data_IF_554033823036
#
_entry.id   IF_554033823036
#
_cell.length_a   1.000
_cell.length_b   1.000
_cell.length_c   1.000
_cell.angle_alpha   90.00
_cell.angle_beta   90.00
_cell.angle_gamma   90.00
#
_symmetry.space_group_name_H-M   'P 1'
#
loop_
_entity.id
_entity.type
_entity.pdbx_description
1 polymer ?
#
# COMPACT_ATOMS: atom_id res chain seq x y z
N UNK A 1 -15.98 22.45 -23.66
CA UNK A 1 -16.03 21.94 -24.71
C UNK A 1 -15.47 20.41 -23.81
N UNK A 2 -16.02 19.61 -24.47
CA UNK A 2 -16.04 18.08 -23.70
C UNK A 2 -14.72 17.21 -24.30
N UNK A 3 -13.75 17.00 -23.50
CA UNK A 3 -13.00 16.16 -23.30
C UNK A 3 -13.22 15.10 -23.14
N UNK A 4 -13.86 14.37 -23.89
CA UNK A 4 -14.36 12.52 -23.42
C UNK A 4 -13.41 11.54 -22.86
N UNK A 5 -12.44 11.52 -23.17
CA UNK A 5 -11.16 11.28 -23.48
C UNK A 5 -10.19 10.97 -21.65
N UNK A 6 -10.56 11.99 -21.19
CA UNK A 6 -10.40 12.07 -19.74
C UNK A 6 -10.77 11.97 -18.77
N UNK A 7 -12.22 11.60 -19.47
CA UNK A 7 -13.20 10.93 -18.27
C UNK A 7 -13.33 9.44 -18.12
N UNK A 8 -12.98 8.69 -19.30
CA UNK A 8 -13.53 7.45 -19.49
C UNK A 8 -12.07 6.33 -18.27
N UNK A 9 -10.97 6.88 -18.16
CA UNK A 9 -9.95 6.24 -17.56
C UNK A 9 -10.22 6.89 -16.21
N UNK A 10 -10.24 8.25 -16.02
CA UNK A 10 -9.96 8.62 -14.65
C UNK A 10 -11.29 8.27 -13.74
N UNK A 11 -12.71 7.84 -14.65
CA UNK A 11 -13.82 7.20 -13.78
C UNK A 11 -13.50 5.82 -13.48
N UNK A 12 -12.82 4.60 -14.29
CA UNK A 12 -12.85 3.58 -14.17
C UNK A 12 -11.35 3.17 -12.82
N UNK A 13 -10.15 3.84 -12.37
CA UNK A 13 -9.51 4.18 -11.24
C UNK A 13 -9.94 4.83 -10.27
N UNK A 14 -10.74 6.26 -10.71
CA UNK A 14 -11.34 6.86 -9.52
C UNK A 14 -12.32 6.24 -8.41
N UNK A 15 -12.45 4.54 -8.42
CA UNK A 15 -13.16 4.06 -7.49
C UNK A 15 -12.34 2.57 -7.34
N UNK A 16 -11.30 2.84 -7.07
CA UNK A 16 -10.36 1.29 -7.17
C UNK A 16 -10.60 1.26 -5.14
N UNK A 17 -10.84 0.13 -4.65
CA UNK A 17 -10.46 -0.55 -3.57
C UNK A 17 -9.46 -1.40 -3.53
N UNK A 18 -8.74 -1.10 -2.57
CA UNK A 18 -7.39 -2.44 -2.78
C UNK A 18 -7.04 -2.87 -0.92
N UNK A 19 -7.03 -4.42 -1.35
CA UNK A 19 -7.57 -5.52 -0.17
C UNK A 19 -6.18 -5.51 0.03
N UNK A 20 -5.38 -5.34 1.27
CA UNK A 20 -4.04 -6.38 1.70
C UNK A 20 -3.90 -7.47 2.15
N UNK A 21 -3.12 -8.21 1.21
CA UNK A 21 -3.12 -9.73 1.45
C UNK A 21 -2.29 -10.55 3.00
N UNK A 22 -1.71 -9.07 3.32
CA UNK A 22 -0.44 -9.85 4.51
C UNK A 22 -1.57 -10.09 5.26
N UNK A 23 -1.03 -11.43 5.81
CA UNK A 23 -2.41 -12.15 7.05
C UNK A 23 -3.69 -11.87 7.43
N UNK A 24 -4.01 -11.81 6.25
CA UNK A 24 -5.70 -11.51 5.80
C UNK A 24 -6.52 -12.64 7.01
N UNK A 25 -5.93 -13.64 6.96
CA UNK A 25 -6.56 -14.48 7.53
C UNK A 25 -6.37 -14.89 9.23
N UNK A 26 -6.37 -13.56 10.17
CA UNK A 26 -5.87 -13.66 10.89
C UNK A 26 -6.73 -13.77 12.41
N UNK A 27 -7.78 -13.19 11.71
CA UNK A 27 -9.06 -13.58 12.55
C UNK A 27 -10.23 -15.13 12.16
N UNK A 28 -9.49 -15.80 11.48
CA UNK A 28 -10.37 -16.92 11.21
C UNK A 28 -9.57 -17.65 12.87
N UNK A 29 -10.67 -18.78 13.23
CA UNK A 29 -10.73 -19.52 14.36
C UNK A 29 -9.16 -20.29 14.37
N UNK A 30 -9.35 -20.75 12.81
CA UNK A 30 -8.01 -21.69 12.99
C UNK A 30 -6.65 -21.36 12.31
N UNK A 31 -6.13 -20.00 12.61
CA UNK A 31 -5.56 -19.30 11.65
C UNK A 31 -4.03 -19.45 12.82
N UNK A 32 -3.90 -20.07 14.09
CA UNK A 32 -2.81 -19.88 14.83
C UNK A 32 -2.34 -21.61 14.36
N UNK A 33 -1.34 -21.73 13.53
CA UNK A 33 -0.66 -23.01 13.05
C UNK A 33 -1.42 -23.84 11.66
N UNK A 34 -2.05 -22.34 11.13
CA UNK A 34 -2.99 -22.85 9.74
C UNK A 34 -2.94 -22.02 8.92
N UNK A 35 -2.21 -21.03 9.44
CA UNK A 35 -1.74 -19.34 9.05
C UNK A 35 -2.26 -19.19 7.21
N UNK A 36 -0.37 -20.06 6.43
CA UNK A 36 -1.12 -20.53 5.14
C UNK A 36 -2.64 -20.39 4.62
N UNK A 37 -3.45 -21.69 5.29
CA UNK A 37 -4.63 -21.89 4.54
C UNK A 37 -5.71 -20.57 5.05
N UNK A 38 -5.54 -20.27 6.17
CA UNK A 38 -6.44 -19.01 6.43
C UNK A 38 -6.37 -17.96 5.65
N UNK A 39 -5.07 -16.91 5.04
CA UNK A 39 -4.54 -16.50 4.62
C UNK A 39 -5.20 -16.49 2.84
N UNK A 40 -5.36 -18.01 2.40
CA UNK A 40 -6.34 -18.14 1.12
C UNK A 40 -7.69 -17.99 0.81
N UNK A 41 -8.33 -18.64 2.44
CA UNK A 41 -9.76 -18.36 2.32
C UNK A 41 -9.84 -17.12 2.42
N UNK A 42 -9.49 -16.66 3.33
CA UNK A 42 -9.82 -14.87 3.80
C UNK A 42 -9.37 -14.54 2.91
N UNK A 43 -8.31 -14.36 1.50
CA UNK A 43 -8.27 -13.46 0.54
C UNK A 43 -9.53 -13.65 -0.48
N UNK A 44 -9.95 -14.96 -0.63
CA UNK A 44 -11.39 -15.31 -1.70
C UNK A 44 -12.20 -14.86 -0.64
N UNK A 45 -12.62 -14.28 0.67
CA UNK A 45 -13.80 -14.09 1.30
C UNK A 45 -13.78 -13.07 1.26
N UNK A 46 -12.67 -12.01 1.30
CA UNK A 46 -13.00 -10.80 0.95
C UNK A 46 -12.95 -10.13 -0.31
N UNK A 47 -12.11 -10.78 -1.19
CA UNK A 47 -12.49 -10.25 -2.70
C UNK A 47 -14.19 -10.29 -2.95
N UNK A 48 -14.68 -11.80 -3.25
CA UNK A 48 -15.83 -11.95 -3.10
C UNK A 48 -16.72 -10.87 -2.46
N UNK A 49 -16.95 -10.55 -1.33
CA UNK A 49 -17.52 -9.53 -0.80
C UNK A 49 -17.33 -8.23 -1.10
N UNK A 50 -15.91 -7.77 -1.02
CA UNK A 50 -15.88 -6.22 -2.20
C UNK A 50 -16.69 -6.62 -3.51
N UNK A 51 -16.46 -7.40 -4.37
CA UNK A 51 -17.00 -7.21 -5.27
C UNK A 51 -18.51 -7.07 -5.60
N UNK A 52 -19.08 -8.20 -4.53
CA UNK A 52 -20.48 -8.03 -3.94
C UNK A 52 -21.38 -6.47 -3.84
N UNK A 53 -20.09 -5.67 -2.53
CA UNK A 53 -20.69 -4.73 -2.17
C UNK A 53 -20.44 -3.32 -3.22
N UNK A 54 -19.14 -4.00 -4.46
CA UNK A 54 -18.89 -3.09 -5.28
C UNK A 54 -20.16 -3.01 -6.55
N UNK A 55 -21.23 -4.14 -6.36
CA UNK A 55 -22.18 -4.51 -7.41
C UNK A 55 -21.52 -3.99 -9.20
N UNK A 56 -20.33 -4.44 -9.56
CA UNK A 56 -19.97 -4.35 -10.54
C UNK A 56 -19.35 -2.45 -10.92
N UNK A 57 -19.68 -2.08 -9.75
CA UNK A 57 -18.55 -0.61 -10.02
C UNK A 57 -17.47 -0.34 -9.37
N UNK A 58 -16.51 0.25 -10.30
CA UNK A 58 -15.28 0.26 -9.69
C UNK A 58 -14.20 -1.45 -9.90
N UNK A 59 -13.25 -0.99 -9.34
CA UNK A 59 -12.10 -2.43 -9.38
C UNK A 59 -11.62 -2.58 -8.05
N UNK A 60 -11.76 -4.20 -7.46
CA UNK A 60 -11.23 -4.76 -6.42
C UNK A 60 -9.78 -4.87 -6.93
N UNK A 61 -8.97 -3.94 -5.99
CA UNK A 61 -7.43 -4.81 -6.16
C UNK A 61 -7.11 -5.15 -5.13
N UNK A 62 -5.79 -6.13 -5.14
CA UNK A 62 -5.75 -6.72 -3.79
C UNK A 62 -3.64 -5.82 -4.05
N UNK A 63 -3.25 -5.93 -2.60
CA UNK A 63 -1.56 -5.40 -2.38
C UNK A 63 -1.28 -7.00 -1.71
N UNK A 64 -0.36 -7.01 -2.33
CA UNK A 64 0.79 -8.01 -2.40
C UNK A 64 2.08 -8.03 -1.95
N UNK A 65 3.03 -8.32 -0.74
CA UNK A 65 4.08 -7.85 -0.32
C UNK A 65 5.24 -9.13 -1.36
N UNK A 66 5.95 -8.60 -1.70
CA UNK A 66 6.81 -9.76 -2.69
C UNK A 66 7.93 -10.10 -1.81
N UNK A 67 8.00 -9.82 -0.18
CA UNK A 67 8.30 -9.85 1.03
C UNK A 67 7.95 -11.48 1.57
N UNK A 68 6.59 -11.57 1.71
CA UNK A 68 5.59 -12.42 2.23
C UNK A 68 6.34 -13.82 1.64
N UNK A 69 6.32 -14.44 2.45
CA UNK A 69 6.83 -16.33 2.42
C UNK A 69 5.78 -17.00 1.39
N UNK A 70 4.49 -16.46 1.54
CA UNK A 70 3.76 -17.39 0.12
C UNK A 70 3.36 -16.25 -0.85
N UNK A 71 3.70 -15.82 -1.07
CA UNK A 71 3.38 -14.45 -2.03
C UNK A 71 3.26 -14.73 -3.39
N UNK A 72 3.06 -15.88 -4.19
CA UNK A 72 3.01 -16.49 -5.29
C UNK A 72 1.96 -17.30 -4.84
N UNK A 73 1.72 -17.64 -3.71
CA UNK A 73 -0.16 -18.12 -3.37
C UNK A 73 -1.20 -17.55 -3.49
N UNK A 74 -0.51 -15.96 -2.44
CA UNK A 74 -1.48 -15.35 -2.32
C UNK A 74 -1.87 -14.45 -3.67
N UNK A 75 -0.97 -13.73 -4.72
CA UNK A 75 -0.88 -13.76 -6.02
C UNK A 75 -1.96 -14.50 -7.03
N UNK A 76 -2.17 -15.75 -6.81
CA UNK A 76 -2.46 -17.13 -7.40
C UNK A 76 -4.11 -16.82 -7.07
N UNK A 77 -3.88 -17.27 -5.53
CA UNK A 77 -5.37 -16.93 -4.86
C UNK A 77 -6.17 -15.70 -5.42
N UNK A 78 -5.77 -14.50 -5.60
CA UNK A 78 -5.96 -13.13 -5.86
C UNK A 78 -7.37 -13.73 -6.93
N UNK A 79 -5.89 -13.46 -8.11
CA UNK A 79 -6.74 -14.25 -9.22
C UNK A 79 -7.75 -14.83 -9.89
N UNK A 80 -7.52 -16.20 -8.87
CA UNK A 80 -8.74 -17.38 -9.03
C UNK A 80 -10.21 -16.49 -8.41
N UNK A 81 -9.75 -15.31 -7.29
CA UNK A 81 -11.03 -15.20 -6.51
C UNK A 81 -11.62 -14.22 -7.54
N UNK A 82 -10.93 -13.80 -8.92
CA UNK A 82 -11.64 -12.75 -9.75
C UNK A 82 -10.99 -10.67 -9.13
N UNK A 83 -10.12 -11.39 -8.44
CA UNK A 83 -9.37 -9.67 -8.45
C UNK A 83 -9.23 -8.87 -9.85
N UNK A 84 -9.58 -7.87 -10.09
CA UNK A 84 -9.33 -7.06 -10.91
C UNK A 84 -7.77 -6.26 -11.52
N UNK A 85 -6.90 -6.26 -10.49
CA UNK A 85 -5.62 -5.92 -10.50
C UNK A 85 -4.84 -6.59 -9.04
N UNK A 86 -3.87 -6.82 -9.03
CA UNK A 86 -2.66 -7.28 -8.11
C UNK A 86 -1.56 -6.04 -8.44
N UNK A 87 -1.33 -5.69 -7.32
CA UNK A 87 -0.25 -4.54 -6.88
C UNK A 87 0.98 -5.06 -5.74
N UNK A 88 1.98 -5.04 -6.59
CA UNK A 88 2.88 -5.64 -5.95
C UNK A 88 4.39 -4.86 -5.60
N UNK A 89 4.53 -4.88 -4.22
CA UNK A 89 5.81 -3.89 -3.83
C UNK A 89 6.11 -4.65 -2.20
N UNK A 90 6.97 -4.14 -1.75
CA UNK A 90 7.94 -4.74 -0.66
C UNK A 90 8.83 -5.46 -1.11
N UNK A 91 9.74 -4.91 -1.97
CA UNK A 91 10.46 -5.96 -2.95
C UNK A 91 10.38 -5.49 -4.67
N UNK A 92 11.01 -6.17 -5.24
CA UNK A 92 10.65 -6.29 -6.91
C UNK A 92 10.07 -7.19 -7.41
N UNK A 93 8.89 -7.18 -7.69
CA UNK A 93 7.72 -8.27 -8.44
C UNK A 93 8.27 -8.59 -9.90
N UNK A 94 9.73 -9.57 -10.06
CA UNK A 94 10.02 -8.98 -11.51
C UNK A 94 9.13 -10.90 -12.16
N UNK A 95 8.63 -11.29 -11.15
CA UNK A 95 8.41 -12.91 -11.49
C UNK A 95 6.42 -12.42 -11.83
N UNK A 96 6.06 -10.99 -11.45
CA UNK A 96 4.60 -11.19 -11.42
C UNK A 96 3.78 -11.35 -12.35
N UNK A 97 4.29 -11.01 -13.95
CA UNK A 97 3.50 -11.56 -14.94
C UNK A 97 3.47 -13.01 -15.69
N UNK A 98 4.28 -13.82 -14.85
CA UNK A 98 4.31 -15.32 -15.07
C UNK A 98 3.45 -16.07 -14.13
N UNK A 99 2.53 -14.95 -12.61
CA UNK A 99 1.97 -15.73 -11.59
C UNK A 99 0.76 -15.21 -12.68
N UNK A 100 0.43 -14.35 -13.25
CA UNK A 100 -1.05 -13.17 -13.92
C UNK A 100 -1.14 -13.90 -14.68
N UNK A 101 -2.09 -14.58 -15.75
CA UNK A 101 -1.88 -15.03 -16.88
C UNK A 101 -2.47 -13.58 -17.52
N UNK A 102 -2.40 -12.98 -18.88
CA UNK A 102 -2.57 -11.94 -19.38
C UNK A 102 -4.01 -11.93 -19.79
N UNK A 103 -4.53 -11.22 -19.29
CA UNK A 103 -6.72 -10.89 -19.09
C UNK A 103 -7.02 -11.07 -18.26
N UNK A 104 -6.57 -11.96 -17.28
CA UNK A 104 -6.78 -12.59 -15.83
C UNK A 104 -7.44 -10.92 -14.90
N UNK A 105 -6.45 -10.92 -14.65
CA UNK A 105 -6.28 -9.27 -14.06
C UNK A 105 -5.06 -8.62 -14.55
N UNK A 106 -5.25 -7.35 -14.20
CA UNK A 106 -4.20 -6.22 -14.37
C UNK A 106 -2.97 -6.15 -13.05
N UNK A 107 -1.86 -5.88 -13.77
CA UNK A 107 -0.41 -6.47 -13.19
C UNK A 107 -0.09 -4.85 -12.95
N UNK A 108 0.30 -4.50 -11.58
CA UNK A 108 1.09 -2.97 -11.11
C UNK A 108 2.01 -3.46 -9.88
N UNK A 109 2.83 -3.04 -10.57
CA UNK A 109 4.14 -2.67 -9.36
C UNK A 109 4.02 -1.12 -8.35
N UNK A 110 4.62 -1.67 -7.63
CA UNK A 110 5.15 -0.23 -6.35
C UNK A 110 6.59 -0.09 -6.92
N UNK A 111 6.92 1.80 -7.14
CA UNK A 111 8.32 1.18 -7.48
C UNK A 111 8.64 3.20 -6.78
N UNK A 112 9.48 3.69 -6.14
CA UNK A 112 9.99 4.43 -5.73
C UNK A 112 11.07 5.43 -6.20
N UNK A 113 11.91 4.75 -7.12
CA UNK A 113 12.52 5.41 -8.34
C UNK A 113 12.31 5.24 -9.70
N UNK A 114 12.39 5.49 -11.14
CA UNK A 114 12.78 5.84 -12.21
C UNK A 114 13.41 4.47 -12.04
N UNK A 115 14.34 4.05 -11.40
CA UNK A 115 15.81 3.14 -11.74
C UNK A 115 14.99 1.85 -11.28
N UNK A 116 13.88 1.79 -10.24
CA UNK A 116 13.39 0.28 -10.12
C UNK A 116 12.22 0.09 -11.25
N UNK A 117 11.33 1.62 -11.48
CA UNK A 117 10.45 1.16 -12.73
C UNK A 117 11.15 1.00 -14.65
N UNK A 118 12.31 1.12 -14.41
CA UNK A 118 13.06 0.96 -15.42
C UNK A 118 13.41 -0.53 -15.43
N UNK A 119 14.08 -1.12 -14.77
CA UNK A 119 14.55 -2.32 -14.31
C UNK A 119 13.38 -3.47 -14.26
N UNK A 120 12.21 -3.27 -13.83
CA UNK A 120 11.56 -3.96 -13.96
C UNK A 120 10.60 -3.88 -14.95
N UNK A 121 10.06 -2.47 -15.85
CA UNK A 121 9.22 -2.84 -17.07
C UNK A 121 10.35 -3.48 -18.40
N UNK A 122 11.77 -3.55 -18.18
CA UNK A 122 12.31 -4.30 -18.84
C UNK A 122 12.57 -5.31 -18.86
N UNK A 123 12.86 -6.03 -17.66
CA UNK A 123 12.60 -7.54 -17.17
C UNK A 123 11.18 -7.82 -17.39
N UNK A 124 10.38 -7.55 -17.54
CA UNK A 124 8.77 -7.70 -17.54
C UNK A 124 8.93 -7.76 -19.51
N UNK A 125 9.19 -7.26 -20.13
CA UNK A 125 8.86 -6.84 -21.56
C UNK A 125 10.13 -7.94 -22.21
N UNK A 126 11.42 -7.89 -21.67
CA UNK A 126 12.36 -9.10 -22.19
C UNK A 126 12.00 -10.60 -21.91
N UNK A 127 11.60 -11.09 -20.33
CA UNK A 127 11.85 -11.93 -20.04
C UNK A 127 10.02 -12.75 -20.56
N UNK A 128 9.11 -12.00 -20.12
CA UNK A 128 7.01 -11.98 -20.42
C UNK A 128 6.87 -11.90 -21.50
N UNK A 129 7.47 -10.62 -22.46
CA UNK A 129 6.74 -10.31 -23.58
C UNK A 129 5.49 -9.41 -22.89
N UNK A 130 5.69 -8.36 -21.90
CA UNK A 130 4.29 -7.76 -21.40
C UNK A 130 4.86 -6.74 -20.30
N UNK A 131 4.21 -5.30 -20.39
CA UNK A 131 4.10 -4.49 -19.73
C UNK A 131 3.23 -4.43 -18.69
N UNK A 132 3.48 -3.07 -17.45
CA UNK A 132 2.62 -3.09 -16.44
C UNK A 132 1.15 -2.84 -16.77
N UNK A 133 0.05 -2.82 -16.30
CA UNK A 133 -1.22 -2.43 -16.60
C UNK A 133 -1.45 -0.99 -16.14
N UNK A 134 -0.31 -0.46 -15.01
CA UNK A 134 -0.67 0.46 -14.07
C UNK A 134 0.90 0.34 -13.11
N UNK A 135 1.08 2.00 -13.21
CA UNK A 135 2.54 1.61 -11.92
C UNK A 135 2.25 2.12 -10.47
N UNK A 136 1.66 2.21 -9.33
CA UNK A 136 2.02 2.97 -8.21
C UNK A 136 3.48 3.28 -7.56
N UNK A 137 3.66 4.67 -7.80
CA UNK A 137 4.99 5.28 -7.35
C UNK A 137 4.70 5.88 -5.79
N UNK A 138 5.49 4.86 -5.11
CA UNK A 138 5.20 5.96 -4.01
C UNK A 138 6.75 6.60 -2.77
N UNK A 139 6.03 7.77 -2.54
CA UNK A 139 6.82 8.75 -1.93
C UNK A 139 7.86 8.76 -0.48
N UNK A 140 9.03 9.40 -0.33
CA UNK A 140 9.12 8.93 1.12
C UNK A 140 8.37 9.60 2.30
N UNK A 141 7.16 10.17 1.80
CA UNK A 141 6.17 10.30 2.69
C UNK A 141 4.71 9.43 3.28
N UNK A 142 5.44 8.57 2.36
CA UNK A 142 4.51 7.01 2.72
C UNK A 142 4.20 6.23 4.09
N UNK A 143 3.47 5.77 4.41
CA UNK A 143 3.41 4.68 6.04
C UNK A 143 3.61 3.13 5.57
N UNK A 144 4.05 3.10 6.29
CA UNK A 144 4.71 1.29 6.57
C UNK A 144 6.15 1.20 5.93
N UNK A 145 6.44 0.26 5.01
CA UNK A 145 7.43 -0.31 4.42
C UNK A 145 8.18 0.57 3.27
N UNK A 146 8.90 1.46 3.49
CA UNK A 146 9.59 2.31 2.62
C UNK A 146 10.76 1.88 1.63
N UNK A 147 10.67 1.92 0.14
CA UNK A 147 11.46 1.56 -0.96
C UNK A 147 12.91 2.80 -0.90
N UNK A 148 13.06 3.55 0.17
CA UNK A 148 14.37 4.19 0.56
C UNK A 148 15.25 3.53 1.33
N UNK A 149 16.46 4.28 1.12
CA UNK A 149 17.45 3.36 2.80
C UNK A 149 17.05 4.35 3.90
N UNK A 150 17.99 4.38 5.25
CA UNK A 150 17.53 4.52 6.03
C UNK A 150 18.13 6.37 6.12
N UNK A 151 19.46 5.94 5.23
CA UNK A 151 19.85 7.64 5.59
C UNK A 151 19.56 8.55 4.46
N UNK A 152 18.90 8.03 3.71
CA UNK A 152 17.47 8.91 2.80
C UNK A 152 16.22 9.68 3.26
N UNK A 153 16.17 8.46 4.50
CA UNK A 153 14.46 8.87 5.61
C UNK A 153 14.98 9.89 6.20
N UNK A 154 16.15 10.14 6.43
CA UNK A 154 16.52 11.07 7.96
C UNK A 154 16.88 12.28 7.45
N UNK A 155 16.86 12.26 5.90
CA UNK A 155 16.15 13.87 5.71
C UNK A 155 15.75 13.55 4.70
N UNK A 156 14.18 13.64 4.41
CA UNK A 156 13.40 13.92 3.69
C UNK A 156 13.60 14.61 2.15
N UNK A 157 14.03 15.62 2.83
CA UNK A 157 13.95 16.55 1.68
C UNK A 157 15.05 16.90 0.53
N UNK A 158 16.12 16.05 0.62
CA UNK A 158 16.87 15.31 -0.09
C UNK A 158 16.79 14.73 -1.19
N UNK A 159 14.90 14.06 -0.70
CA UNK A 159 14.64 13.36 -1.79
C UNK A 159 13.40 13.51 -2.73
N UNK A 160 14.58 13.82 -4.18
CA UNK A 160 13.48 14.30 -5.24
C UNK A 160 12.65 13.86 -5.70
N UNK A 161 11.50 13.22 -5.10
CA UNK A 161 10.23 12.75 -5.48
C UNK A 161 9.53 13.27 -6.95
N UNK A 162 9.36 14.64 -6.77
CA UNK A 162 8.58 14.97 -8.15
C UNK A 162 9.86 14.62 -9.83
N UNK A 163 11.01 14.84 -9.11
CA UNK A 163 12.28 14.24 -10.24
C UNK A 163 11.84 12.54 -10.51
N UNK A 164 11.76 12.20 -9.36
CA UNK A 164 11.44 10.68 -9.77
C UNK A 164 10.15 10.15 -10.49
N UNK A 165 9.06 10.96 -10.13
CA UNK A 165 8.13 10.63 -10.55
C UNK A 165 8.11 11.02 -12.23
N UNK A 166 8.46 12.23 -12.44
CA UNK A 166 8.69 12.92 -13.82
C UNK A 166 9.50 11.81 -14.70
N UNK A 167 10.61 10.95 -14.22
CA UNK A 167 11.45 10.19 -14.78
C UNK A 167 10.69 8.55 -14.86
N UNK A 168 10.11 8.95 -14.01
CA UNK A 168 8.83 7.11 -14.42
C UNK A 168 7.83 8.15 -15.52
N UNK A 169 7.05 8.08 -15.50
CA UNK A 169 6.54 9.06 -16.56
C UNK A 169 7.39 9.01 -17.49
N UNK A 170 8.49 9.57 -18.19
CA UNK A 170 9.37 9.43 -19.07
C UNK A 170 9.61 7.87 -19.45
N UNK A 171 9.64 6.93 -18.50
CA UNK A 171 10.37 5.57 -18.67
C UNK A 171 9.47 5.19 -19.53
N UNK A 172 8.56 4.71 -18.45
CA UNK A 172 6.92 4.56 -19.06
C UNK A 172 6.83 4.06 -21.01
N UNK A 173 6.63 5.60 -21.18
CA UNK A 173 6.67 6.33 -22.46
C UNK A 173 6.81 4.62 -24.09
N UNK A 174 8.29 4.55 -23.47
CA UNK A 174 8.77 3.60 -24.48
C UNK A 174 8.06 1.84 -24.53
N UNK A 175 7.33 1.58 -23.65
CA UNK A 175 6.37 0.33 -23.19
C UNK A 175 5.00 0.78 -23.62
N UNK A 176 4.33 2.06 -23.61
CA UNK A 176 3.05 2.35 -24.07
C UNK A 176 3.48 2.64 -25.42
N UNK A 177 4.50 3.02 -26.11
CA UNK A 177 4.45 2.70 -27.59
C UNK A 177 4.48 1.27 -27.92
N UNK A 178 5.77 0.62 -27.52
CA UNK A 178 5.76 -0.80 -27.94
C UNK A 178 4.23 -1.84 -27.89
N UNK A 179 3.81 -1.62 -26.60
CA UNK A 179 2.86 -2.13 -26.68
C UNK A 179 1.37 -1.63 -26.82
N UNK A 180 1.13 -0.32 -27.59
CA UNK A 180 0.19 0.26 -27.63
C UNK A 180 -1.25 0.74 -27.04
N UNK A 181 -0.50 0.58 -25.78
CA UNK A 181 -1.46 1.27 -24.67
C UNK A 181 -0.98 2.31 -23.33
N UNK A 182 -1.73 3.02 -22.36
CA UNK A 182 -1.49 3.67 -21.94
C UNK A 182 -1.18 2.87 -20.61
N UNK A 183 -0.09 3.77 -19.54
CA UNK A 183 0.45 2.70 -18.25
C UNK A 183 0.23 3.96 -17.46
N UNK A 184 -1.29 4.09 -16.77
CA UNK A 184 -1.32 4.67 -15.97
C UNK A 184 -0.23 5.17 -14.92
N UNK A 185 -0.34 6.09 -14.23
CA UNK A 185 0.94 6.10 -12.58
C UNK A 185 0.07 6.73 -11.81
N UNK A 186 0.06 6.31 -10.69
CA UNK A 186 -0.50 6.80 -9.27
C UNK A 186 0.41 7.24 -7.97
N UNK A 187 0.30 7.98 -7.52
CA UNK A 187 1.50 8.60 -6.80
C UNK A 187 1.17 7.79 -5.30
N UNK A 188 1.56 7.71 -4.08
CA UNK A 188 1.16 7.73 -2.99
C UNK A 188 2.18 8.23 -2.16
N UNK A 189 1.65 8.51 -0.82
CA UNK A 189 2.09 9.21 0.29
C UNK A 189 2.46 10.65 -0.14
N UNK A 190 2.13 11.13 1.28
CA UNK A 190 2.36 12.46 1.58
C UNK A 190 0.74 13.44 0.58
N UNK A 191 -0.19 12.35 0.33
CA UNK A 191 -1.40 12.47 -0.13
C UNK A 191 -2.58 13.34 0.70
N UNK A 192 -2.86 14.49 1.08
CA UNK A 192 -3.37 14.62 2.09
C UNK A 192 -5.35 14.98 1.50
N UNK A 193 -5.44 15.48 0.92
CA UNK A 193 -6.40 16.47 0.20
C UNK A 193 -6.39 16.63 -1.50
N UNK A 194 -7.21 17.43 -2.20
CA UNK A 194 -7.59 17.62 -3.21
C UNK A 194 -6.44 18.73 -3.74
N UNK A 195 -5.61 19.87 -2.67
CA UNK A 195 -4.49 20.15 -3.60
C UNK A 195 -3.39 19.26 -3.79
N UNK A 196 -3.01 18.54 -2.87
CA UNK A 196 -1.96 17.46 -2.93
C UNK A 196 -2.25 16.81 -4.19
N UNK A 197 -3.78 16.62 -4.41
CA UNK A 197 -3.58 15.60 -5.30
C UNK A 197 -3.25 16.11 -6.78
N UNK A 198 -4.07 17.74 -6.75
CA UNK A 198 -4.00 18.62 -8.01
C UNK A 198 -2.14 18.99 -8.63
N UNK A 199 -1.48 18.83 -7.52
CA UNK A 199 -0.16 19.18 -7.41
C UNK A 199 0.66 18.08 -8.28
N UNK A 200 0.01 16.48 -7.89
CA UNK A 200 0.70 15.32 -8.36
C UNK A 200 0.48 15.29 -9.61
N UNK A 201 -1.07 15.79 -10.07
CA UNK A 201 -1.58 15.45 -11.10
C UNK A 201 -0.68 16.33 -12.75
N UNK A 202 -0.59 17.94 -11.72
CA UNK A 202 0.50 18.59 -12.75
C UNK A 202 1.84 18.30 -12.97
N UNK A 203 2.54 17.33 -12.07
CA UNK A 203 3.85 16.70 -12.72
C UNK A 203 3.10 15.86 -13.29
N UNK A 204 2.23 15.50 -13.86
CA UNK A 204 1.58 13.73 -14.92
C UNK A 204 1.26 12.82 -14.45
N UNK A 205 0.99 12.63 -12.92
CA UNK A 205 0.41 11.49 -12.90
C UNK A 205 -0.90 11.28 -13.07
N UNK A 206 -1.73 10.11 -13.19
CA UNK A 206 -3.13 9.62 -13.62
C UNK A 206 -4.02 9.86 -12.40
N UNK A 207 -3.41 9.89 -11.29
CA UNK A 207 -4.24 9.75 -9.84
C UNK A 207 -3.29 9.84 -8.77
N UNK A 208 -4.40 9.30 -7.16
CA UNK A 208 -3.14 8.99 -5.96
C UNK A 208 -4.26 7.96 -5.52
N UNK A 209 -3.05 7.35 -4.98
CA UNK A 209 -3.48 6.32 -3.85
C UNK A 209 -3.33 6.71 -2.30
N UNK A 210 -4.11 6.76 -1.44
CA UNK A 210 -4.08 6.97 -0.54
C UNK A 210 -4.79 5.86 0.64
N UNK A 211 -3.80 5.49 2.11
CA UNK A 211 -4.44 5.02 3.05
C UNK A 211 -4.45 5.57 4.10
N UNK A 212 -4.19 6.52 4.98
CA UNK A 212 -3.40 7.03 6.60
C UNK A 212 -4.74 7.01 6.84
N UNK A 213 -5.67 8.11 5.98
CA UNK A 213 -7.04 9.07 6.30
C UNK A 213 -7.84 7.66 6.68
N UNK A 214 -8.14 6.86 5.69
CA UNK A 214 -9.47 5.57 5.75
C UNK A 214 -8.98 5.12 6.89
N UNK A 215 -7.86 4.46 7.44
CA UNK A 215 -8.07 3.77 9.20
C UNK A 215 -8.98 4.47 10.17
N UNK A 216 -8.65 5.93 10.22
CA UNK A 216 -9.65 6.69 10.60
C UNK A 216 -11.05 6.72 10.21
N UNK A 217 -11.49 6.25 10.17
CA UNK A 217 -12.82 5.87 9.13
C UNK A 217 -13.91 5.12 10.22
N UNK A 218 -15.28 5.51 9.91
CA UNK A 218 -16.51 4.47 10.24
C UNK A 218 -16.47 3.20 9.64
N UNK A 219 -16.34 3.25 8.48
CA UNK A 219 -15.99 1.88 8.11
C UNK A 219 -14.70 0.64 7.91
N UNK A 220 -13.38 1.32 8.28
CA UNK A 220 -12.59 0.44 8.84
C UNK A 220 -13.20 -0.40 10.19
N UNK A 221 -12.97 -1.73 9.86
CA UNK A 221 -13.09 -2.67 10.50
C UNK A 221 -12.13 -2.81 11.54
N UNK A 222 -10.61 -2.25 11.47
CA UNK A 222 -10.25 -2.33 12.90
C UNK A 222 -11.14 -1.48 14.33
N UNK A 223 -10.34 -2.55 15.47
CA UNK A 223 -10.75 -1.59 16.71
C UNK A 223 -10.83 -0.04 16.97
N UNK A 224 -11.65 0.13 17.54
CA UNK A 224 -11.83 1.70 17.97
C UNK A 224 -10.48 2.18 19.00
N UNK A 225 -10.00 1.27 19.90
CA UNK A 225 -8.32 1.47 19.77
C UNK A 225 -7.19 2.01 18.91
N UNK A 226 -7.40 1.08 17.95
CA UNK A 226 -6.58 1.06 17.06
C UNK A 226 -7.02 2.71 15.85
N UNK A 227 -7.71 2.96 15.56
CA UNK A 227 -8.70 4.65 14.93
C UNK A 227 -8.26 5.38 16.21
N UNK A 228 -8.68 5.09 17.45
CA UNK A 228 -8.12 6.49 18.41
C UNK A 228 -6.46 6.62 17.95
N UNK A 229 -5.52 5.61 18.29
CA UNK A 229 -4.07 5.97 18.08
C UNK A 229 -3.82 6.80 16.89
N UNK A 230 -4.47 6.80 15.81
CA UNK A 230 -4.35 8.06 14.31
C UNK A 230 -4.82 9.19 15.08
N UNK A 231 -6.06 9.29 15.67
CA UNK A 231 -6.33 10.54 15.81
C UNK A 231 -6.13 11.39 17.00
N UNK A 232 -5.18 10.43 17.78
CA UNK A 232 -4.74 11.29 18.95
C UNK A 232 -3.23 11.51 18.62
N UNK A 233 -2.55 10.95 17.45
CA UNK A 233 -1.18 11.16 16.94
C UNK A 233 -1.13 12.59 16.54
N UNK A 234 0.36 12.86 16.93
CA UNK A 234 0.96 14.55 16.68
C UNK A 234 1.96 13.74 15.38
N UNK A 235 2.28 15.29 14.68
CA UNK A 235 3.39 15.19 13.62
C UNK A 235 4.95 14.68 14.01
N UNK A 236 4.99 14.96 15.33
CA UNK A 236 6.05 14.31 16.24
C UNK A 236 6.21 13.21 16.53
N UNK A 237 4.80 12.83 16.59
CA UNK A 237 5.16 11.12 17.16
C UNK A 237 4.82 9.99 16.11
N UNK A 238 5.47 10.78 14.97
CA UNK A 238 5.80 9.77 13.56
C UNK A 238 7.47 9.67 13.62
N UNK A 239 7.78 8.16 13.48
CA UNK A 239 9.21 7.31 13.52
C UNK A 239 9.28 6.71 12.14
N UNK A 240 10.72 6.87 11.44
CA UNK A 240 11.19 5.51 10.90
C UNK A 240 11.91 4.51 11.52
N UNK A 241 11.16 3.26 11.39
CA UNK A 241 11.71 2.58 12.42
C UNK A 241 12.54 1.22 11.58
N UNK A 242 12.83 0.24 11.95
CA UNK A 242 13.66 -0.49 11.45
C UNK A 242 12.61 -1.96 11.81
N UNK A 243 12.23 -2.36 10.43
CA UNK A 243 11.32 -3.32 10.34
C UNK A 243 12.16 -4.75 10.44
N UNK A 244 11.21 -6.05 11.09
CA UNK A 244 11.31 -7.69 10.75
C UNK A 244 11.64 -7.50 9.14
N UNK A 245 10.72 -6.87 8.29
CA UNK A 245 10.77 -7.04 6.93
C UNK A 245 12.20 -6.68 6.33
N UNK A 246 13.42 -6.16 6.97
CA UNK A 246 14.52 -5.76 6.45
C UNK A 246 14.35 -4.33 5.47
N UNK A 247 13.30 -3.76 5.53
CA UNK A 247 13.70 -2.54 5.44
C UNK A 247 12.64 -1.25 6.06
N UNK A 248 13.46 -0.12 6.09
CA UNK A 248 12.56 1.02 7.06
C UNK A 248 11.15 1.13 6.94
N UNK A 249 10.53 1.46 7.40
CA UNK A 249 9.38 1.70 7.99
C UNK A 249 8.64 2.90 8.54
N UNK A 250 7.85 3.30 8.20
CA UNK A 250 6.89 4.70 8.83
C UNK A 250 6.17 4.15 9.86
N UNK A 251 5.95 4.72 11.30
CA UNK A 251 5.32 4.35 12.40
C UNK A 251 4.79 5.37 13.50
N UNK A 252 3.95 4.87 14.41
CA UNK A 252 3.99 5.77 15.14
C UNK A 252 4.85 5.26 16.30
N UNK A 253 5.31 5.80 17.51
CA UNK A 253 6.85 6.11 17.77
C UNK A 253 6.06 6.19 19.31
N UNK A 254 5.48 4.77 19.59
CA UNK A 254 4.09 4.34 20.88
C UNK A 254 5.74 3.71 21.53
N UNK A 255 4.89 2.93 23.15
CA UNK A 255 5.48 2.42 23.94
C UNK A 255 6.35 1.37 23.50
N UNK A 256 5.43 0.07 22.71
CA UNK A 256 5.78 -0.74 21.94
C UNK A 256 7.45 -0.64 21.05
N UNK A 257 6.97 0.41 20.33
CA UNK A 257 8.47 0.64 18.97
C UNK A 257 9.76 1.18 20.23
N UNK A 258 9.38 2.04 21.13
CA UNK A 258 10.10 2.54 22.47
C UNK A 258 11.03 1.30 22.65
N UNK A 259 10.20 0.27 23.61
CA UNK A 259 10.44 -0.75 23.96
C UNK A 259 11.53 -1.51 23.33
N UNK A 260 11.15 -1.79 22.10
CA UNK A 260 11.89 -2.93 20.94
C UNK A 260 12.91 -1.76 20.63
N UNK A 261 13.29 -1.18 20.35
CA UNK A 261 14.14 -0.09 20.25
C UNK A 261 15.47 -0.46 21.17
N UNK A 262 15.17 -0.56 22.45
CA UNK A 262 16.20 -0.91 23.62
C UNK A 262 16.33 -1.82 24.24
N UNK A 263 15.26 -3.18 23.37
CA UNK A 263 15.59 -4.49 24.24
C UNK A 263 15.02 -4.78 22.82
N UNK A 264 15.42 -6.26 22.24
CA UNK A 264 14.50 -7.24 21.68
C UNK A 264 13.27 -7.29 22.27
N UNK A 265 11.88 -7.81 21.91
CA UNK A 265 10.69 -8.63 22.50
C UNK A 265 11.25 -10.48 21.48
N UNK A 266 10.92 -11.04 22.93
CA UNK A 266 11.24 -12.60 22.48
C UNK A 266 9.93 -13.23 21.63
N UNK A 267 10.43 -14.02 20.28
CA UNK A 267 9.67 -14.53 19.57
C UNK A 267 9.14 -15.26 19.99
N UNK A 268 8.06 -15.84 20.71
CA UNK A 268 7.81 -16.94 21.67
C UNK A 268 6.68 -17.74 20.10
N UNK A 269 6.34 -17.10 18.99
CA UNK A 269 6.08 -18.34 17.98
C UNK A 269 6.32 -17.53 16.59
N UNK A 270 7.08 -18.02 16.00
CA UNK A 270 6.67 -18.14 14.35
C UNK A 270 5.59 -17.95 13.78
N UNK A 271 5.11 -17.22 12.80
CA UNK A 271 3.60 -17.37 11.60
C UNK A 271 4.31 -17.59 10.33
N UNK A 272 5.76 -17.91 10.30
CA UNK A 272 6.13 -18.08 8.88
C UNK A 272 5.92 -17.09 7.65
N UNK A 273 5.68 -16.00 8.11
CA UNK A 273 4.74 -14.76 7.07
C UNK A 273 5.98 -14.12 6.14
N UNK A 274 6.99 -13.74 6.10
CA UNK A 274 8.09 -13.56 5.56
C UNK A 274 9.39 -14.22 5.36
N UNK A 275 9.59 -13.87 3.90
CA UNK A 275 10.87 -14.90 3.76
C UNK A 275 12.28 -14.31 4.73
N UNK A 276 12.87 -15.37 4.53
CA UNK A 276 14.48 -15.06 5.27
C UNK A 276 14.27 -14.15 6.43
N UNK A 277 12.76 -14.39 6.99
CA UNK A 277 13.28 -13.92 8.52
C UNK A 277 13.81 -15.19 9.51
N UNK A 278 14.32 -14.63 10.60
CA UNK A 278 15.18 -15.16 11.57
C UNK A 278 14.31 -14.62 12.85
N UNK A 279 13.77 -15.36 13.67
CA UNK A 279 13.26 -15.00 14.43
C UNK A 279 14.18 -14.97 15.88
N UNK A 280 15.69 -15.58 15.85
CA UNK A 280 16.34 -14.75 16.84
C UNK A 280 17.46 -13.57 16.72
N UNK A 281 17.24 -12.78 14.86
CA UNK A 281 17.48 -12.04 15.14
C UNK A 281 16.64 -10.58 14.49
N UNK A 282 15.20 -10.84 15.01
CA UNK A 282 14.75 -9.22 14.60
C UNK A 282 14.18 -8.61 15.60
N UNK A 283 13.75 -7.37 15.92
CA UNK A 283 13.57 -6.73 17.10
C UNK A 283 12.11 -7.18 17.78
N UNK A 284 11.34 -8.01 16.80
CA UNK A 284 9.97 -8.09 17.35
C UNK A 284 9.51 -8.84 15.97
N UNK A 285 8.39 -9.59 16.36
CA UNK A 285 7.24 -10.76 15.35
C UNK A 285 6.48 -9.49 14.78
N UNK A 286 6.60 -9.39 13.58
CA UNK A 286 5.42 -8.34 13.17
C UNK A 286 4.21 -8.43 13.03
N UNK A 287 4.26 -9.97 12.57
CA UNK A 287 2.45 -10.43 12.76
C UNK A 287 1.79 -10.17 14.06
N UNK A 288 2.76 -10.66 14.99
CA UNK A 288 2.09 -10.47 16.35
C UNK A 288 1.55 -9.21 16.55
N UNK A 289 2.63 -8.36 16.30
CA UNK A 289 3.10 -7.24 16.60
C UNK A 289 1.60 -5.92 15.80
N UNK A 290 1.44 -6.28 14.51
CA UNK A 290 -0.05 -5.85 13.63
C UNK A 290 -1.26 -6.46 14.22
N UNK A 291 -1.11 -8.15 14.49
CA UNK A 291 -2.31 -7.97 15.52
C UNK A 291 -3.08 -7.92 16.15
N UNK A 292 -1.64 -7.09 17.39
CA UNK A 292 -2.22 -6.59 18.86
C UNK A 292 -2.66 -5.02 18.42
N UNK A 293 -1.99 -4.63 17.65
CA UNK A 293 -2.22 -2.99 17.23
C UNK A 293 -4.01 -3.18 16.79
N UNK A 294 -4.04 -3.81 15.65
CA UNK A 294 -5.90 -4.05 15.25
C UNK A 294 -6.82 -3.97 16.01
N UNK A 295 -6.58 -5.00 17.12
CA UNK A 295 -7.09 -5.89 18.16
C UNK A 295 -7.44 -4.55 19.42
N UNK A 296 -6.48 -3.33 19.32
CA UNK A 296 -6.79 -1.96 19.97
C UNK A 296 -5.11 -2.42 20.80
N UNK A 297 -4.44 -2.98 20.95
CA UNK A 297 -3.80 -2.97 22.20
C UNK A 297 -2.60 -2.11 21.41
N UNK A 298 -2.78 -1.08 20.96
CA UNK A 298 -1.55 0.20 20.17
C UNK A 298 -0.29 0.06 21.12
N UNK A 299 -0.12 0.07 22.75
CA UNK A 299 0.76 -0.17 23.11
C UNK A 299 1.79 -1.59 23.36
N UNK A 300 1.23 -2.35 22.92
CA UNK A 300 2.30 -3.74 22.51
C UNK A 300 2.08 -3.54 20.96
N UNK A 301 1.59 -3.01 20.30
CA UNK A 301 1.69 -3.48 19.09
C UNK A 301 2.26 -2.33 18.35
N UNK A 302 2.58 -3.00 17.18
CA UNK A 302 2.93 -1.87 15.40
C UNK A 302 1.73 -1.46 14.83
N UNK A 303 1.74 -0.12 15.00
CA UNK A 303 0.80 0.88 14.37
C UNK A 303 1.76 2.15 13.12
N UNK A 304 1.48 0.96 12.10
CA UNK A 304 2.28 2.26 10.84
C UNK A 304 0.90 3.37 10.29
N UNK A 305 2.12 4.12 9.95
CA UNK A 305 1.11 5.76 9.67
C UNK A 305 1.83 6.20 8.49
N UNK A 306 1.22 6.88 7.65
CA UNK A 306 2.43 8.30 6.69
C UNK A 306 2.56 9.11 7.67
N UNK A 307 3.03 10.39 7.27
CA UNK A 307 3.82 11.49 7.74
C UNK A 307 2.21 12.42 8.34
N UNK A 308 1.91 12.55 7.43
CA UNK A 308 0.68 13.14 7.90
C UNK A 308 -0.85 12.83 8.79
N UNK A 309 -0.18 11.45 9.41
CA UNK A 309 -0.82 11.06 10.28
C UNK A 309 -1.46 11.94 11.61
N UNK A 310 -0.23 13.16 11.99
CA UNK A 310 -0.89 14.09 13.09
C UNK A 310 -2.39 15.48 12.63
N UNK A 311 -2.26 14.98 11.52
CA UNK A 311 -3.73 15.63 10.18
C UNK A 311 -4.62 15.46 11.26
N UNK A 312 -4.90 13.96 11.38
CA UNK A 312 -6.49 13.48 11.84
C UNK A 312 -6.98 13.79 13.11
N UNK A 313 -7.81 14.46 12.61
CA UNK A 313 -8.78 14.75 14.15
C UNK A 313 -9.63 14.48 14.72
N UNK A 314 -10.34 13.44 14.01
CA UNK A 314 -11.82 12.88 14.01
C UNK A 314 -11.82 11.51 13.45
N UNK A 315 -12.61 10.45 13.60
CA UNK A 315 -12.87 9.27 12.90
C UNK A 315 -14.53 9.86 11.71
N UNK A 316 -13.66 9.52 10.43
CA UNK A 316 -14.64 10.40 9.51
C UNK A 316 -15.58 9.31 9.04
N UNK A 317 -15.60 9.52 7.71
CA UNK A 317 -16.71 8.70 6.70
C UNK A 317 -15.26 8.08 5.82
N UNK A 318 -15.43 7.36 4.77
CA UNK A 318 -14.86 6.71 3.54
C UNK A 318 -14.86 7.96 2.80
N UNK A 319 -16.65 8.23 2.90
CA UNK A 319 -16.94 9.74 1.99
C UNK A 319 -16.48 10.42 1.65
N UNK A 320 -16.78 11.04 3.10
CA UNK A 320 -15.89 12.37 3.74
C UNK A 320 -14.37 12.33 3.07
N UNK A 321 -13.27 11.79 3.32
CA UNK A 321 -12.18 11.27 2.74
C UNK A 321 -11.76 11.14 1.24
N UNK A 322 -12.92 10.90 0.68
CA UNK A 322 -12.72 10.55 -1.13
C UNK A 322 -12.95 12.46 -1.37
N UNK A 323 -14.06 13.07 -0.99
CA UNK A 323 -14.89 13.69 -1.29
C UNK A 323 -13.64 15.16 -0.78
N UNK A 324 -12.54 14.77 -0.09
CA UNK A 324 -11.76 15.32 0.67
C UNK A 324 -10.40 15.30 -0.84
N UNK A 325 -10.57 14.19 -0.97
CA UNK A 325 -9.46 14.37 -2.36
C UNK A 325 -9.75 14.44 -3.21
N UNK A 326 -10.83 14.43 -3.45
CA UNK A 326 -11.35 15.04 -5.19
C UNK A 326 -12.11 16.08 -5.20
N UNK A 327 -12.14 17.20 -4.77
CA UNK A 327 -12.92 18.28 -4.42
C UNK A 327 -12.27 19.35 -3.31
N UNK A 328 -11.48 20.73 -3.82
CA UNK A 328 -11.13 21.73 -3.28
C UNK A 328 -12.34 21.64 -2.17
N UNK A 329 -12.17 22.10 -0.86
CA UNK A 329 -13.05 23.08 -0.35
C UNK A 329 -13.21 24.26 -0.31
N UNK A 330 -14.40 24.84 -0.74
CA UNK A 330 -14.95 26.49 -1.14
C UNK A 330 -14.25 27.19 0.74
N UNK A 331 -13.00 27.63 0.40
CA UNK A 331 -12.55 28.82 1.85
C UNK A 331 -13.89 29.95 2.09
N UNK A 332 -14.80 29.09 2.75
CA UNK A 332 -15.56 30.21 2.94
C UNK A 332 -15.45 31.40 3.86
N UNK A 333 -14.58 32.29 3.47
CA UNK A 333 -14.11 33.52 3.75
C UNK A 333 -15.32 33.92 4.54
N UNK A 334 -14.41 34.36 6.19
CA UNK A 334 -15.28 34.56 7.32
C UNK A 334 -15.98 36.06 6.42
#
# INVERSE_FOLDING_TARGET
>A
RDSSTSRGLGDVYKRQGVISTAQIGFEEPDFVGNEEACNLRSIRKHIVRAKELASGKGMIAVNVMVALQQYREHVKEAVRAGADAVICGAGLPVDLPELVEAGKAKIAPIVSSRRAAALLLKTWDKKYGRTADFIVTEGPEAGGHLGFSREQLDDISKIRFEEELTGIMEEKKKYEEKYGKQIPVFAAGGIWDASDAKRIEALGADGVQAATRFVATKECDASLGYKKAYVNAKETDVKIIKSPVGMPGRALNNAFIQKTERAPESVERCYHCIKNCKPAQIPYCITQALIRAVHGDVENGLVFCGSNVGKIDRISTVREVIEDLMYEKEVKMP
#
